data_IF_659506859951
#
_entry.id   IF_659506859951
#
_cell.length_a   1.000
_cell.length_b   1.000
_cell.length_c   1.000
_cell.angle_alpha   90.00
_cell.angle_beta   90.00
_cell.angle_gamma   90.00
#
_symmetry.space_group_name_H-M   'P 1'
#
loop_
_entity.id
_entity.type
_entity.pdbx_description
1 polymer ?
#
# COMPACT_ATOMS: atom_id res chain seq x y z
N UNK A 1 15.14 6.74 -9.61
CA UNK A 1 14.33 5.57 -8.81
C UNK A 1 14.95 6.20 -7.60
N UNK A 2 15.71 6.43 -6.48
CA UNK A 2 16.15 6.71 -5.18
C UNK A 2 15.16 7.96 -4.87
N UNK A 3 15.77 8.93 -5.21
CA UNK A 3 14.76 10.10 -4.69
C UNK A 3 13.11 9.89 -4.81
N UNK A 4 12.50 8.83 -5.55
CA UNK A 4 11.10 9.25 -5.35
C UNK A 4 10.99 7.36 -4.24
N UNK A 5 11.38 6.76 -4.39
CA UNK A 5 11.75 5.21 -2.95
C UNK A 5 12.11 6.27 -1.90
N UNK A 6 12.89 6.96 -2.00
CA UNK A 6 13.30 7.60 -0.31
C UNK A 6 12.01 8.58 -0.11
N UNK A 7 11.61 9.27 -0.98
CA UNK A 7 10.56 9.89 -0.34
C UNK A 7 8.85 8.93 -0.29
N UNK A 8 8.69 8.41 -0.68
CA UNK A 8 7.91 6.88 -0.87
C UNK A 8 8.07 6.55 0.76
N UNK A 9 9.06 5.97 0.87
CA UNK A 9 9.55 5.08 2.35
C UNK A 9 9.11 6.19 3.39
N UNK A 10 9.52 7.51 3.56
CA UNK A 10 9.63 8.26 4.31
C UNK A 10 7.67 8.87 4.74
N UNK A 11 7.36 9.00 3.98
CA UNK A 11 5.98 9.36 4.01
C UNK A 11 5.20 7.82 4.31
N UNK A 12 5.91 6.40 3.92
CA UNK A 12 5.04 5.64 4.54
C UNK A 12 5.16 5.47 6.24
N UNK A 13 6.93 5.35 6.25
CA UNK A 13 6.94 5.72 7.74
C UNK A 13 6.53 6.54 8.58
N UNK A 14 6.31 7.86 8.38
CA UNK A 14 5.01 8.84 9.19
C UNK A 14 4.04 7.87 9.16
N UNK A 15 3.11 7.82 7.83
CA UNK A 15 1.65 7.49 8.06
C UNK A 15 1.59 6.15 8.83
N UNK A 16 2.56 4.87 8.87
CA UNK A 16 2.56 3.82 9.87
C UNK A 16 2.66 4.15 11.13
N UNK A 17 4.04 4.62 11.67
CA UNK A 17 3.85 4.91 13.18
C UNK A 17 2.47 5.53 13.33
N UNK A 18 2.23 7.04 12.83
CA UNK A 18 0.62 7.86 13.15
C UNK A 18 -0.57 6.64 13.42
N UNK A 19 -0.31 5.88 12.43
CA UNK A 19 -1.21 4.67 12.52
C UNK A 19 -1.49 3.60 13.32
N UNK A 20 -0.04 3.32 14.12
CA UNK A 20 0.45 2.38 14.96
C UNK A 20 0.51 0.85 14.44
N UNK A 21 0.45 1.23 13.26
CA UNK A 21 1.05 -0.31 12.28
C UNK A 21 2.36 -0.63 12.32
N UNK A 22 2.79 -2.10 12.05
CA UNK A 22 4.58 -2.32 11.68
C UNK A 22 5.04 -1.68 10.44
N UNK A 23 5.97 -1.15 10.27
CA UNK A 23 6.47 -0.72 8.95
C UNK A 23 7.09 -1.89 7.98
N UNK A 24 6.58 -2.23 7.43
CA UNK A 24 6.62 -3.55 6.01
C UNK A 24 7.67 -2.97 5.62
N UNK A 25 7.82 -1.63 5.26
CA UNK A 25 9.31 -1.59 3.99
C UNK A 25 10.36 -0.93 5.59
N UNK A 26 10.51 -1.10 6.52
CA UNK A 26 11.36 -1.13 7.80
C UNK A 26 12.68 -1.89 6.86
N UNK A 27 12.31 -2.93 6.45
CA UNK A 27 13.62 -4.06 6.27
C UNK A 27 14.63 -3.84 5.40
N UNK A 28 15.66 -3.81 5.12
CA UNK A 28 16.60 -3.11 4.62
C UNK A 28 16.46 -4.21 3.07
N UNK A 29 15.98 -5.24 3.25
CA UNK A 29 16.30 -6.58 1.86
C UNK A 29 14.75 -5.82 0.90
N UNK A 30 13.64 -5.83 2.04
CA UNK A 30 12.88 -4.96 1.27
C UNK A 30 12.78 -3.44 0.65
N UNK A 31 13.48 -2.96 1.40
CA UNK A 31 13.81 -1.65 0.52
C UNK A 31 14.82 -1.88 -0.95
N UNK A 32 16.11 -2.82 -0.55
CA UNK A 32 16.93 -2.68 -1.63
C UNK A 32 16.14 -3.79 -3.05
N UNK A 33 15.35 -5.00 -2.52
CA UNK A 33 14.32 -5.02 -3.34
C UNK A 33 13.61 -4.17 -4.22
N UNK A 34 12.61 -3.24 -3.94
CA UNK A 34 12.08 -2.55 -4.09
C UNK A 34 13.02 -1.16 -5.19
N UNK A 35 14.56 -0.88 -4.85
CA UNK A 35 14.93 -0.40 -5.55
C UNK A 35 15.75 -0.64 -6.57
N UNK A 36 15.95 -1.96 -6.48
CA UNK A 36 16.59 -3.27 -7.70
C UNK A 36 15.67 -3.03 -8.86
N UNK A 37 14.19 -3.85 -8.34
CA UNK A 37 13.30 -3.71 -9.13
C UNK A 37 12.81 -2.60 -10.20
N UNK A 38 12.73 -1.24 -9.39
CA UNK A 38 12.80 0.05 -10.05
C UNK A 38 14.09 0.20 -10.81
N UNK A 39 15.06 -0.11 -10.92
CA UNK A 39 16.17 -0.07 -11.59
C UNK A 39 16.55 -0.64 -12.45
N UNK A 40 16.36 -2.05 -12.32
CA UNK A 40 16.48 -2.98 -13.25
C UNK A 40 15.83 -2.62 -14.44
N UNK A 41 14.16 -1.99 -14.62
CA UNK A 41 13.49 -2.32 -15.01
C UNK A 41 13.73 -0.78 -16.53
N UNK A 42 14.74 0.14 -15.87
CA UNK A 42 15.37 1.19 -16.57
C UNK A 42 15.89 0.53 -17.97
N UNK A 43 16.66 -0.82 -17.60
CA UNK A 43 16.97 -1.26 -19.03
C UNK A 43 15.98 -1.44 -20.07
N UNK A 44 14.72 -2.04 -19.89
CA UNK A 44 13.85 -2.37 -21.06
C UNK A 44 13.28 -1.00 -21.32
N UNK A 45 13.25 -1.39 -23.06
CA UNK A 45 12.30 -0.06 -24.00
C UNK A 45 10.91 0.16 -23.62
N UNK A 46 10.30 -0.81 -22.72
CA UNK A 46 9.28 -0.91 -22.20
C UNK A 46 8.75 -1.30 -20.66
N UNK A 47 9.92 -0.28 -20.14
CA UNK A 47 10.12 -0.44 -18.17
C UNK A 47 8.85 -1.15 -17.51
N UNK A 48 8.48 -2.20 -17.26
CA UNK A 48 7.45 -3.40 -16.59
C UNK A 48 7.28 -2.58 -15.06
N UNK A 49 7.68 -1.51 -14.58
CA UNK A 49 7.59 -1.04 -13.29
C UNK A 49 8.05 0.70 -13.47
N UNK A 50 7.18 1.64 -13.06
CA UNK A 50 7.40 2.36 -13.36
C UNK A 50 6.81 3.13 -12.42
N UNK A 51 7.79 4.50 -11.65
CA UNK A 51 7.65 5.42 -10.44
C UNK A 51 6.99 6.75 -11.45
N UNK A 52 5.87 7.38 -10.18
CA UNK A 52 5.83 8.65 -11.36
C UNK A 52 5.81 9.58 -9.55
N UNK A 53 6.23 10.76 -9.52
CA UNK A 53 6.25 11.92 -8.67
C UNK A 53 5.82 13.24 -8.49
N UNK A 54 4.79 13.38 -8.01
CA UNK A 54 3.82 15.02 -8.09
C UNK A 54 5.01 16.25 -6.79
N UNK A 55 5.70 16.79 -7.74
CA UNK A 55 6.73 17.55 -6.91
C UNK A 55 6.12 19.42 -7.11
N UNK A 56 6.36 19.82 -6.15
CA UNK A 56 5.37 21.64 -5.71
C UNK A 56 6.46 21.97 -4.79
N UNK A 57 6.71 23.35 -5.78
CA UNK A 57 8.08 24.04 -4.64
C UNK A 57 9.26 23.47 -4.27
N UNK A 58 9.87 22.32 -5.13
CA UNK A 58 10.98 21.05 -4.81
C UNK A 58 10.86 20.39 -4.15
N UNK A 59 9.92 20.23 -3.71
CA UNK A 59 9.01 18.86 -2.53
C UNK A 59 8.14 17.88 -3.31
N UNK A 60 8.75 16.37 -3.31
CA UNK A 60 7.70 15.97 -3.80
C UNK A 60 6.75 15.54 -2.37
N UNK A 61 5.49 15.41 -3.01
CA UNK A 61 4.14 15.49 -2.04
C UNK A 61 3.33 14.62 -2.71
N UNK A 62 3.59 14.01 -3.63
CA UNK A 62 2.83 12.24 -3.61
C UNK A 62 4.13 11.64 -4.43
N UNK A 63 3.76 10.37 -4.51
CA UNK A 63 4.43 9.25 -5.31
C UNK A 63 3.65 8.21 -5.64
N UNK A 64 3.73 7.27 -6.60
CA UNK A 64 3.02 6.25 -6.98
C UNK A 64 3.83 5.28 -8.09
N UNK A 65 4.08 4.26 -7.54
CA UNK A 65 4.60 2.94 -7.91
C UNK A 65 3.74 1.49 -8.55
N UNK A 66 4.13 1.49 -9.96
CA UNK A 66 3.39 0.57 -10.80
C UNK A 66 3.33 -0.14 -11.58
N UNK A 67 2.85 -1.20 -12.06
CA UNK A 67 3.61 -2.41 -12.82
C UNK A 67 3.10 -2.24 -13.62
N UNK A 68 2.85 -2.87 -15.05
CA UNK A 68 2.74 -2.93 -16.63
C UNK A 68 1.95 -4.26 -16.64
N UNK A 69 1.00 -4.78 -16.90
CA UNK A 69 0.36 -5.82 -17.44
C UNK A 69 -0.51 -6.37 -18.46
N UNK A 70 0.24 -6.61 -19.63
CA UNK A 70 -1.12 -6.74 -20.67
C UNK A 70 -1.58 -5.09 -20.99
N UNK A 71 -2.57 -4.88 -21.55
CA UNK A 71 -3.30 -4.06 -21.25
C UNK A 71 -3.54 -3.46 -19.90
N UNK A 72 -3.43 -3.50 -18.89
CA UNK A 72 -3.62 -3.00 -17.59
C UNK A 72 -2.23 -2.34 -17.16
N UNK A 73 -2.44 -1.09 -16.44
CA UNK A 73 -1.31 -0.13 -15.33
C UNK A 73 -2.27 -0.33 -14.10
N UNK A 74 -1.31 -1.42 -13.11
CA UNK A 74 -1.88 -1.65 -11.76
C UNK A 74 -0.93 -0.99 -10.84
N UNK A 75 -1.55 0.44 -10.06
CA UNK A 75 -1.01 1.07 -8.89
C UNK A 75 -0.93 0.07 -8.00
N UNK A 76 0.05 -0.02 -7.82
CA UNK A 76 1.08 -1.46 -6.15
C UNK A 76 1.04 0.22 -5.33
N UNK A 77 1.78 0.94 -5.23
CA UNK A 77 1.80 1.90 -4.15
C UNK A 77 1.17 3.08 -4.20
N UNK A 78 0.73 4.00 -3.21
CA UNK A 78 0.50 5.30 -3.18
C UNK A 78 1.40 6.31 -1.99
N UNK A 79 1.76 6.96 -1.94
CA UNK A 79 1.96 7.59 -0.93
C UNK A 79 2.08 9.10 -0.98
N UNK A 80 1.37 10.20 -0.24
CA UNK A 80 1.31 11.16 -0.04
C UNK A 80 1.98 11.91 1.65
N UNK A 81 2.43 13.23 1.34
CA UNK A 81 3.29 14.36 1.94
C UNK A 81 2.27 14.17 2.79
N UNK A 82 1.92 14.87 4.35
CA UNK A 82 1.66 15.36 5.53
C UNK A 82 1.82 16.40 5.56
N UNK A 83 1.49 17.61 5.04
CA UNK A 83 2.00 18.55 5.10
C UNK A 83 0.98 19.73 4.87
N UNK A 84 1.54 21.31 4.50
CA UNK A 84 0.41 22.34 3.93
C UNK A 84 -0.36 22.23 3.25
N UNK A 85 -0.06 21.52 2.37
CA UNK A 85 -0.36 21.36 0.96
C UNK A 85 -1.34 20.01 1.20
N UNK A 86 -1.93 19.45 1.79
CA UNK A 86 -2.61 18.24 2.26
C UNK A 86 -3.58 18.04 1.50
N UNK A 87 -3.78 18.94 2.21
CA UNK A 87 -5.78 20.01 1.94
C UNK A 87 -6.13 19.78 0.27
N UNK A 88 -5.28 20.20 -0.46
CA UNK A 88 -4.98 20.35 -2.00
C UNK A 88 -5.02 18.89 -2.94
N UNK A 89 -4.95 17.77 -2.47
CA UNK A 89 -5.42 16.42 -2.98
C UNK A 89 -4.04 16.23 -3.37
N UNK A 90 -2.73 16.52 -3.36
CA UNK A 90 -1.70 15.92 -4.01
C UNK A 90 -1.75 14.54 -4.98
N UNK A 91 -2.16 13.50 -3.75
CA UNK A 91 -2.42 12.34 -4.41
C UNK A 91 -3.68 12.39 -5.22
N UNK A 92 -4.87 12.81 -5.22
CA UNK A 92 -5.59 12.32 -6.19
C UNK A 92 -5.37 13.11 -7.69
N UNK A 93 -4.51 14.37 -7.53
CA UNK A 93 -4.03 15.06 -8.72
C UNK A 93 -3.05 13.94 -9.36
N UNK A 94 -2.28 13.54 -8.31
CA UNK A 94 -0.95 12.35 -9.61
C UNK A 94 -1.69 11.29 -10.07
N UNK A 95 -2.90 10.67 -9.94
CA UNK A 95 -3.83 9.80 -9.49
C UNK A 95 -4.72 10.17 -11.17
N UNK A 96 -5.12 11.32 -11.02
CA UNK A 96 -5.16 11.90 -12.31
C UNK A 96 -4.46 11.98 -13.71
N UNK A 97 -3.65 12.56 -13.45
CA UNK A 97 -2.27 12.32 -14.40
C UNK A 97 -1.61 10.98 -14.60
N UNK A 98 -1.60 9.87 -13.82
CA UNK A 98 -1.34 8.79 -14.01
C UNK A 98 -2.71 8.01 -15.05
N UNK A 99 -3.61 8.23 -14.64
CA UNK A 99 -4.96 8.07 -15.29
C UNK A 99 -4.95 8.21 -16.79
N UNK A 100 -4.85 9.94 -16.59
CA UNK A 100 -4.64 10.46 -18.43
C UNK A 100 -3.30 9.76 -19.19
N UNK A 101 -2.27 9.61 -18.84
CA UNK A 101 -1.57 9.01 -19.25
C UNK A 101 -1.08 7.12 -19.37
N UNK A 102 -2.17 6.76 -18.65
CA UNK A 102 -2.29 5.54 -19.12
C UNK A 102 -3.50 5.28 -20.29
N UNK A 103 -4.11 6.20 -20.34
CA UNK A 103 -5.28 6.43 -21.35
C UNK A 103 -4.02 6.93 -22.62
N UNK A 104 -3.75 7.55 -23.12
CA UNK A 104 -2.95 8.28 -23.90
C UNK A 104 -1.76 7.18 -24.09
N UNK A 105 -1.21 6.44 -23.55
CA UNK A 105 -0.62 4.93 -23.66
C UNK A 105 -1.33 4.23 -24.85
N UNK A 106 -3.00 3.64 -24.27
CA UNK A 106 -3.63 2.73 -24.82
C UNK A 106 -3.77 1.60 -23.74
N UNK A 107 -3.69 1.81 -22.81
CA UNK A 107 -4.30 1.16 -21.30
C UNK A 107 -6.09 0.94 -21.41
N UNK A 108 -6.19 -0.08 -21.20
CA UNK A 108 -7.70 -0.24 -21.10
C UNK A 108 -8.45 -0.18 -19.61
N UNK A 109 -7.40 -1.03 -18.47
CA UNK A 109 -7.54 -0.94 -17.33
C UNK A 109 -6.35 0.03 -16.36
N UNK A 110 -6.89 1.20 -15.82
CA UNK A 110 -5.77 1.40 -14.63
C UNK A 110 -6.71 0.85 -12.98
N UNK A 111 -5.48 0.19 -12.51
CA UNK A 111 -6.57 -0.53 -11.46
C UNK A 111 -5.54 -0.28 -10.16
N UNK A 112 -6.15 0.24 -9.48
CA UNK A 112 -5.31 0.52 -7.75
C UNK A 112 -5.12 -0.95 -6.70
N UNK A 113 -5.29 -1.64 -7.16
CA UNK A 113 -4.71 -2.78 -6.79
C UNK A 113 -5.49 -3.37 -5.71
N UNK A 114 -5.27 -4.18 -4.64
CA UNK A 114 -6.28 -5.11 -4.04
C UNK A 114 -6.48 -3.40 -2.44
N UNK A 115 -7.77 -4.14 -1.99
CA UNK A 115 -8.27 -2.97 -0.95
C UNK A 115 -9.48 -2.19 -1.21
N UNK A 116 -10.02 -1.41 -0.08
CA UNK A 116 -11.37 -0.85 -0.47
C UNK A 116 -11.19 0.17 0.29
N UNK A 117 -10.48 1.35 -0.35
CA UNK A 117 -10.31 2.61 0.41
C UNK A 117 -11.17 3.81 -0.35
N UNK A 118 -12.22 4.82 0.77
CA UNK A 118 -12.53 5.34 -0.08
C UNK A 118 -12.42 6.20 -1.46
N UNK A 119 -11.05 6.49 -1.59
CA UNK A 119 -11.26 7.04 -2.56
C UNK A 119 -11.03 6.33 -4.19
N UNK A 120 -10.69 4.67 -3.90
CA UNK A 120 -11.08 3.91 -4.70
C UNK A 120 -12.01 3.95 -5.72
N UNK A 121 -13.17 4.17 -4.43
CA UNK A 121 -14.56 3.80 -4.92
C UNK A 121 -14.96 5.28 -5.64
N UNK A 122 -14.21 6.51 -5.90
CA UNK A 122 -14.59 7.65 -6.72
C UNK A 122 -13.64 7.45 -7.73
N UNK A 123 -12.75 6.65 -7.91
CA UNK A 123 -11.97 5.73 -9.26
C UNK A 123 -12.54 5.11 -9.99
N UNK A 124 -12.74 3.98 -9.31
CA UNK A 124 -12.58 2.77 -9.90
C UNK A 124 -14.40 2.81 -10.41
N UNK A 125 -14.59 2.50 -11.29
CA UNK A 125 -15.99 1.83 -12.20
C UNK A 125 -16.23 0.47 -12.09
N UNK A 126 -14.61 -0.24 -11.96
CA UNK A 126 -14.78 -1.80 -12.44
C UNK A 126 -14.48 -2.29 -10.76
N UNK A 127 -15.42 -3.09 -10.05
CA UNK A 127 -14.98 -4.15 -8.94
C UNK A 127 -14.71 -5.48 -9.39
N UNK A 128 -13.77 -5.89 -8.68
CA UNK A 128 -13.27 -7.32 -8.77
C UNK A 128 -13.11 -7.16 -7.73
N UNK A 129 -13.79 -8.97 -7.73
CA UNK A 129 -14.13 -9.81 -5.85
C UNK A 129 -13.18 -10.39 -6.14
N UNK A 130 -12.51 -10.79 -4.80
CA UNK A 130 -11.39 -11.71 -4.61
C UNK A 130 -11.59 -12.86 -3.73
N UNK A 131 -11.66 -14.00 -3.86
CA UNK A 131 -12.30 -15.26 -3.47
C UNK A 131 -10.75 -15.76 -3.06
N UNK A 132 -10.61 -16.59 -1.88
CA UNK A 132 -10.04 -16.97 -1.01
C UNK A 132 -10.70 -18.72 -1.71
N UNK A 133 -9.87 -19.79 -2.12
CA UNK A 133 -10.22 -21.54 -2.57
C UNK A 133 -9.58 -22.03 -1.52
N UNK A 134 -9.31 -22.88 -0.64
CA UNK A 134 -9.40 -24.28 0.20
C UNK A 134 -9.81 -25.08 -0.05
N UNK A 135 -8.73 -26.39 -0.82
CA UNK A 135 -9.38 -27.59 -1.91
C UNK A 135 -8.49 -28.73 -0.98
N UNK A 136 -9.07 -29.07 0.62
CA UNK A 136 -8.51 -29.87 1.53
C UNK A 136 -8.63 -31.51 0.92
N UNK A 137 -7.82 -31.90 0.81
CA UNK A 137 -7.66 -33.07 0.04
C UNK A 137 -7.98 -34.49 1.20
N UNK A 138 -7.91 -34.23 2.32
CA UNK A 138 -7.64 -35.62 3.84
C UNK A 138 -8.70 -34.66 4.60
N UNK A 139 -8.87 -35.61 5.88
CA UNK A 139 -9.60 -35.40 6.66
C UNK A 139 -9.29 -34.16 7.40
N UNK A 140 -7.61 -34.31 7.92
CA UNK A 140 -6.82 -33.34 8.54
C UNK A 140 -6.93 -32.32 8.13
N UNK A 141 -6.88 -31.88 6.92
CA UNK A 141 -7.04 -30.57 5.91
C UNK A 141 -8.89 -30.19 5.84
N UNK A 142 -9.68 -31.11 5.82
CA UNK A 142 -10.96 -30.30 6.21
C UNK A 142 -10.98 -29.92 7.42
N UNK A 143 -10.75 -30.00 8.62
CA UNK A 143 -11.11 -29.64 9.74
C UNK A 143 -10.01 -28.29 10.19
N UNK A 144 -8.89 -28.62 9.43
CA UNK A 144 -7.74 -27.45 9.05
C UNK A 144 -8.80 -25.89 8.34
N UNK A 145 -9.19 -26.11 7.33
CA UNK A 145 -9.99 -25.31 6.21
C UNK A 145 -10.92 -24.81 7.16
N UNK A 146 -11.67 -25.77 7.75
CA UNK A 146 -13.02 -25.00 8.22
C UNK A 146 -12.62 -24.29 9.36
N UNK A 147 -11.59 -24.45 10.31
CA UNK A 147 -10.77 -23.54 11.03
C UNK A 147 -10.73 -22.37 10.53
N UNK A 148 -9.87 -22.52 9.57
CA UNK A 148 -9.57 -20.86 8.64
C UNK A 148 -10.24 -20.23 8.38
N UNK A 149 -11.93 -20.71 7.97
CA UNK A 149 -12.95 -19.96 7.26
C UNK A 149 -13.66 -19.53 8.16
N UNK A 150 -13.67 -20.14 9.48
CA UNK A 150 -13.91 -19.47 10.83
C UNK A 150 -13.64 -18.23 10.97
N UNK A 151 -12.06 -18.38 11.36
CA UNK A 151 -11.27 -17.43 11.40
C UNK A 151 -11.04 -16.11 10.35
N UNK A 152 -11.41 -16.52 8.82
CA UNK A 152 -11.96 -15.19 8.31
C UNK A 152 -12.93 -14.96 8.18
N UNK A 153 -14.07 -15.63 8.56
CA UNK A 153 -15.43 -14.83 9.23
C UNK A 153 -15.60 -13.81 10.01
N UNK A 154 -14.73 -14.08 11.37
CA UNK A 154 -14.20 -13.55 12.22
C UNK A 154 -13.49 -12.12 12.44
N UNK A 155 -12.87 -12.56 11.46
CA UNK A 155 -12.22 -11.38 10.86
C UNK A 155 -12.79 -9.79 9.93
N UNK A 156 -13.80 -11.12 9.39
CA UNK A 156 -14.66 -9.79 8.30
C UNK A 156 -15.67 -9.28 9.23
N UNK A 157 -16.28 -10.25 10.31
CA UNK A 157 -17.34 -9.29 11.22
C UNK A 157 -16.47 -8.38 11.47
N UNK A 158 -15.24 -8.41 12.69
CA UNK A 158 -14.21 -7.39 13.02
C UNK A 158 -14.37 -5.62 12.25
N UNK A 159 -13.94 -6.17 10.94
CA UNK A 159 -13.62 -5.25 10.24
C UNK A 159 -14.52 -4.43 9.52
N UNK A 160 -16.02 -5.07 9.24
CA UNK A 160 -17.01 -4.63 8.48
C UNK A 160 -17.92 -3.80 9.91
N UNK A 161 -17.85 -4.41 11.16
CA UNK A 161 -18.26 -3.09 12.52
C UNK A 161 -17.42 -2.24 12.70
N UNK A 162 -17.99 -0.96 12.42
CA UNK A 162 -17.76 0.40 12.56
C UNK A 162 -17.15 0.50 14.16
N UNK A 163 -18.08 0.28 14.94
CA UNK A 163 -17.34 0.53 15.91
C UNK A 163 -16.74 -0.36 16.65
N UNK A 164 -16.78 -1.77 16.45
CA UNK A 164 -15.51 -2.61 16.66
C UNK A 164 -14.24 -2.27 16.26
N UNK A 165 -14.32 -1.96 14.98
CA UNK A 165 -13.29 -1.58 14.60
C UNK A 165 -12.32 -0.54 14.95
N UNK A 166 -13.14 0.54 15.41
CA UNK A 166 -12.52 1.77 16.14
C UNK A 166 -12.05 1.45 17.56
N UNK A 167 -12.75 0.87 18.16
CA UNK A 167 -12.25 0.26 19.15
C UNK A 167 -10.93 -0.55 19.27
N UNK A 168 -10.43 -1.24 17.93
CA UNK A 168 -9.71 -2.17 17.78
C UNK A 168 -8.24 -0.95 17.60
N UNK A 169 -8.83 0.07 16.39
CA UNK A 169 -7.48 1.16 16.28
C UNK A 169 -6.73 1.72 17.61
N UNK A 170 -7.59 2.10 18.84
CA UNK A 170 -7.13 2.39 19.50
C UNK A 170 -6.72 2.06 20.24
N UNK A 171 -7.11 0.46 20.84
CA UNK A 171 -6.15 -0.89 21.24
C UNK A 171 -5.07 -0.63 20.83
N UNK A 172 -4.84 -0.53 20.02
CA UNK A 172 -3.71 -0.68 18.53
C UNK A 172 -2.78 0.40 19.25
N UNK A 173 -3.12 1.53 18.73
CA UNK A 173 -2.76 2.79 18.98
C UNK A 173 -1.79 3.06 20.42
N UNK A 174 -2.46 2.51 21.42
CA UNK A 174 -2.53 2.12 22.62
C UNK A 174 -0.70 1.59 22.71
N UNK A 175 -1.05 0.33 22.50
CA UNK A 175 -0.29 -0.94 22.44
C UNK A 175 0.95 -0.35 21.77
N UNK A 176 1.05 0.31 20.61
CA UNK A 176 2.34 0.88 19.97
C UNK A 176 2.86 2.24 20.19
N UNK A 177 2.02 2.82 21.32
CA UNK A 177 2.47 3.98 21.72
C UNK A 177 3.29 3.24 23.35
N UNK A 178 2.88 1.91 23.67
CA UNK A 178 3.85 1.80 24.88
C UNK A 178 5.05 0.74 24.27
N UNK A 179 4.97 0.61 23.41
CA UNK A 179 6.24 -0.21 22.84
C UNK A 179 7.56 0.64 22.61
N UNK A 180 7.66 1.29 23.49
CA UNK A 180 9.33 2.09 23.38
C UNK A 180 9.55 2.75 24.87
N UNK A 181 10.60 2.59 25.46
CA UNK A 181 12.28 2.38 25.44
C UNK A 181 12.63 0.97 25.55
N UNK A 182 12.91 0.71 24.83
CA UNK A 182 14.06 -0.16 25.10
C UNK A 182 15.44 0.77 25.38
N UNK A 183 15.99 0.30 26.52
CA UNK A 183 17.44 0.65 27.59
C UNK A 183 18.31 1.68 26.59
N UNK A 184 18.78 2.52 27.28
CA UNK A 184 19.86 3.20 26.51
C UNK A 184 20.85 2.00 27.70
N UNK A 185 21.41 1.49 27.39
CA UNK A 185 22.55 0.90 27.75
C UNK A 185 24.07 1.83 27.37
N UNK A 186 24.31 2.79 28.29
CA UNK A 186 25.76 3.51 28.15
C UNK A 186 26.52 2.65 29.15
N UNK A 187 27.97 2.84 28.19
CA UNK A 187 29.37 2.19 28.99
C UNK A 187 29.80 1.10 29.14
N UNK A 188 30.81 0.55 28.07
CA UNK A 188 32.01 0.24 27.98
C UNK A 188 32.79 -0.33 27.17
#
# INVERSE_FOLDING_TARGET
VDRLLDAFLEMKEARFAKMGIANVFGDRQVRDFFRALFTDALAEEKPPFLLHGLEVAGKLRAVTGSSRSGKRLICEFGAIAEDDLAFTSPGDFLFFDNIQEACELGYQVYDFSVGDEPYKRLWCDIEVQHFEVLAPLTLKGRALATGLRQGARVKAFIKNNPTIWRLTKMLRRKAAGQAAPAAAEDDS
#
